data_IF_074890361982
#
_entry.id   IF_074890361982
#
_cell.length_a   1.000
_cell.length_b   1.000
_cell.length_c   1.000
_cell.angle_alpha   90.00
_cell.angle_beta   90.00
_cell.angle_gamma   90.00
#
_symmetry.space_group_name_H-M   'P 1'
#
loop_
_entity.id
_entity.type
_entity.pdbx_description
1 polymer ?
#
# COMPACT_ATOMS: atom_id res chain seq x y z
N UNK A 1 -3.92 -22.18 1.60
CA UNK A 1 -5.39 -22.28 1.41
C UNK A 1 -5.72 -22.92 0.07
N UNK A 2 -7.00 -22.92 -0.28
CA UNK A 2 -7.46 -23.47 -1.55
C UNK A 2 -6.65 -22.85 -2.69
N UNK A 3 -6.65 -21.52 -2.73
CA UNK A 3 -5.94 -20.75 -3.74
C UNK A 3 -6.38 -19.31 -3.52
N UNK A 4 -6.52 -18.94 -2.25
CA UNK A 4 -6.96 -17.60 -1.89
C UNK A 4 -5.80 -16.67 -1.54
N UNK A 5 -4.77 -16.67 -2.38
CA UNK A 5 -3.61 -15.80 -2.20
C UNK A 5 -3.81 -14.53 -3.01
N UNK A 6 -2.96 -13.54 -2.78
CA UNK A 6 -3.06 -12.28 -3.50
C UNK A 6 -1.67 -11.78 -3.87
N UNK A 7 -1.61 -10.97 -4.93
CA UNK A 7 -0.33 -10.42 -5.36
C UNK A 7 0.01 -9.30 -4.40
N UNK A 8 -0.98 -8.49 -4.08
CA UNK A 8 -0.76 -7.39 -3.17
C UNK A 8 -1.99 -7.02 -2.37
N UNK A 9 -1.75 -6.52 -1.16
CA UNK A 9 -2.80 -6.04 -0.28
C UNK A 9 -2.53 -4.54 -0.32
N UNK A 10 -3.54 -3.78 -0.69
CA UNK A 10 -3.38 -2.35 -0.82
C UNK A 10 -4.09 -1.55 0.26
N UNK A 11 -3.33 -0.95 1.16
CA UNK A 11 -3.92 -0.14 2.21
C UNK A 11 -3.92 1.30 1.71
N UNK A 12 -5.02 2.00 1.95
CA UNK A 12 -5.18 3.39 1.51
C UNK A 12 -6.36 4.03 2.27
N UNK A 13 -6.59 5.32 2.08
CA UNK A 13 -7.70 5.97 2.78
C UNK A 13 -8.93 6.16 1.90
N UNK A 14 -10.04 6.50 2.54
CA UNK A 14 -11.28 6.70 1.81
C UNK A 14 -11.16 7.88 0.85
N UNK A 15 -10.46 8.93 1.25
CA UNK A 15 -10.30 10.08 0.36
C UNK A 15 -9.55 9.76 -0.92
N UNK A 16 -8.67 8.77 -0.88
CA UNK A 16 -7.93 8.41 -2.09
C UNK A 16 -8.59 7.21 -2.77
N UNK A 17 -9.72 6.79 -2.24
CA UNK A 17 -10.41 5.62 -2.76
C UNK A 17 -10.71 5.61 -4.25
N UNK A 18 -11.09 6.75 -4.81
CA UNK A 18 -11.41 6.76 -6.23
C UNK A 18 -10.21 6.32 -7.04
N UNK A 19 -9.09 6.98 -6.80
CA UNK A 19 -7.87 6.68 -7.51
C UNK A 19 -7.54 5.20 -7.43
N UNK A 20 -7.50 4.67 -6.21
CA UNK A 20 -7.16 3.26 -6.03
C UNK A 20 -8.16 2.32 -6.69
N UNK A 21 -9.44 2.56 -6.42
CA UNK A 21 -10.51 1.72 -6.93
C UNK A 21 -10.88 1.85 -8.40
N UNK A 22 -10.27 2.79 -9.10
CA UNK A 22 -10.50 2.98 -10.52
C UNK A 22 -9.18 2.85 -11.24
N UNK A 23 -8.37 3.91 -11.14
CA UNK A 23 -7.06 3.95 -11.78
C UNK A 23 -6.20 2.71 -11.54
N UNK A 24 -5.92 2.38 -10.28
CA UNK A 24 -5.07 1.24 -10.00
C UNK A 24 -5.68 -0.08 -10.41
N UNK A 25 -6.96 -0.23 -10.15
CA UNK A 25 -7.67 -1.45 -10.50
C UNK A 25 -7.61 -1.71 -12.01
N UNK A 26 -7.82 -0.68 -12.81
CA UNK A 26 -7.82 -0.85 -14.25
C UNK A 26 -6.46 -1.24 -14.80
N UNK A 27 -5.41 -0.80 -14.12
CA UNK A 27 -4.05 -1.08 -14.54
C UNK A 27 -3.52 -2.36 -13.94
N UNK A 28 -4.27 -2.95 -13.01
CA UNK A 28 -3.79 -4.17 -12.37
C UNK A 28 -4.76 -5.33 -12.44
N UNK A 29 -5.94 -5.16 -11.84
CA UNK A 29 -6.96 -6.19 -11.84
C UNK A 29 -7.45 -6.41 -13.27
N UNK A 30 -7.51 -5.34 -14.05
CA UNK A 30 -7.96 -5.48 -15.42
C UNK A 30 -6.80 -5.57 -16.39
N UNK A 31 -5.61 -5.80 -15.86
CA UNK A 31 -4.42 -5.95 -16.68
C UNK A 31 -4.49 -7.33 -17.32
N UNK A 32 -3.46 -7.74 -18.06
CA UNK A 32 -3.48 -9.05 -18.70
C UNK A 32 -2.12 -9.72 -18.88
N UNK A 33 -1.86 -10.80 -18.13
CA UNK A 33 -2.81 -11.37 -17.17
C UNK A 33 -3.11 -10.36 -16.07
N UNK A 34 -4.09 -10.64 -15.21
CA UNK A 34 -4.42 -9.70 -14.14
C UNK A 34 -3.80 -10.03 -12.79
N UNK A 35 -3.81 -9.04 -11.90
CA UNK A 35 -3.29 -9.22 -10.55
C UNK A 35 -4.52 -9.43 -9.67
N UNK A 36 -4.34 -10.14 -8.57
CA UNK A 36 -5.41 -10.39 -7.62
C UNK A 36 -5.11 -9.49 -6.42
N UNK A 37 -6.00 -8.55 -6.13
CA UNK A 37 -5.76 -7.61 -5.03
C UNK A 37 -6.75 -7.65 -3.87
N UNK A 38 -6.25 -7.35 -2.68
CA UNK A 38 -7.07 -7.27 -1.48
C UNK A 38 -7.09 -5.77 -1.20
N UNK A 39 -8.16 -5.10 -1.56
CA UNK A 39 -8.22 -3.66 -1.34
C UNK A 39 -8.74 -3.30 0.03
N UNK A 40 -7.83 -2.83 0.87
CA UNK A 40 -8.12 -2.41 2.23
C UNK A 40 -9.56 -1.89 2.46
N UNK A 41 -9.97 -0.86 1.71
CA UNK A 41 -11.31 -0.29 1.89
C UNK A 41 -12.38 -0.68 0.89
N UNK A 42 -12.31 -1.90 0.37
CA UNK A 42 -13.30 -2.39 -0.59
C UNK A 42 -13.63 -3.84 -0.33
N UNK A 43 -12.68 -4.56 0.25
CA UNK A 43 -12.88 -5.97 0.47
C UNK A 43 -12.93 -6.41 1.92
N UNK A 44 -12.74 -5.48 2.85
CA UNK A 44 -12.78 -5.84 4.25
C UNK A 44 -14.16 -6.32 4.64
N UNK A 45 -14.20 -7.38 5.45
CA UNK A 45 -15.44 -7.96 5.93
C UNK A 45 -16.02 -7.04 7.00
N UNK A 46 -17.32 -6.77 6.91
CA UNK A 46 -17.96 -5.89 7.87
C UNK A 46 -17.93 -6.47 9.28
N UNK A 47 -18.55 -7.63 9.44
CA UNK A 47 -18.59 -8.26 10.74
C UNK A 47 -17.22 -8.46 11.37
N UNK A 48 -16.32 -9.07 10.61
CA UNK A 48 -14.96 -9.34 11.08
C UNK A 48 -14.38 -8.10 11.73
N UNK A 49 -13.46 -8.29 12.68
CA UNK A 49 -12.83 -7.18 13.37
C UNK A 49 -11.74 -6.52 12.54
N UNK A 50 -11.34 -5.34 12.98
CA UNK A 50 -10.31 -4.56 12.31
C UNK A 50 -8.98 -5.29 12.16
N UNK A 51 -8.34 -5.56 13.30
CA UNK A 51 -7.04 -6.21 13.30
C UNK A 51 -7.03 -7.53 12.57
N UNK A 52 -8.17 -8.21 12.53
CA UNK A 52 -8.20 -9.47 11.83
C UNK A 52 -8.15 -9.17 10.34
N UNK A 53 -8.94 -8.19 9.92
CA UNK A 53 -8.96 -7.80 8.51
C UNK A 53 -7.54 -7.49 8.08
N UNK A 54 -6.92 -6.54 8.78
CA UNK A 54 -5.56 -6.16 8.45
C UNK A 54 -4.62 -7.37 8.44
N UNK A 55 -4.21 -7.83 9.61
CA UNK A 55 -3.31 -8.97 9.71
C UNK A 55 -3.63 -10.07 8.71
N UNK A 56 -4.91 -10.40 8.55
CA UNK A 56 -5.26 -11.47 7.63
C UNK A 56 -4.99 -11.16 6.17
N UNK A 57 -5.40 -9.98 5.72
CA UNK A 57 -5.15 -9.58 4.34
C UNK A 57 -3.64 -9.63 4.11
N UNK A 58 -2.91 -8.86 4.91
CA UNK A 58 -1.46 -8.82 4.82
C UNK A 58 -0.86 -10.21 4.65
N UNK A 59 -1.25 -11.14 5.52
CA UNK A 59 -0.70 -12.48 5.44
C UNK A 59 -1.16 -13.29 4.24
N UNK A 60 -2.33 -12.98 3.70
CA UNK A 60 -2.83 -13.75 2.55
C UNK A 60 -2.35 -13.22 1.20
N UNK A 61 -1.63 -12.10 1.21
CA UNK A 61 -1.15 -11.50 -0.03
C UNK A 61 0.38 -11.44 -0.10
N UNK A 62 0.93 -11.67 -1.28
CA UNK A 62 2.38 -11.65 -1.48
C UNK A 62 3.05 -10.35 -1.07
N UNK A 63 2.39 -9.22 -1.33
CA UNK A 63 2.97 -7.93 -0.96
C UNK A 63 1.97 -6.91 -0.43
N UNK A 64 2.48 -5.92 0.29
CA UNK A 64 1.67 -4.87 0.87
C UNK A 64 1.99 -3.53 0.23
N UNK A 65 0.97 -2.86 -0.29
CA UNK A 65 1.17 -1.56 -0.93
C UNK A 65 0.55 -0.41 -0.14
N UNK A 66 1.36 0.58 0.21
CA UNK A 66 0.83 1.73 0.93
C UNK A 66 0.65 2.90 -0.02
N UNK A 67 -0.56 3.46 -0.05
CA UNK A 67 -0.83 4.59 -0.92
C UNK A 67 -0.73 5.83 -0.05
N UNK A 68 0.48 6.39 0.03
CA UNK A 68 0.76 7.56 0.84
C UNK A 68 0.24 8.88 0.32
N UNK A 69 -0.34 9.66 1.22
CA UNK A 69 -0.88 11.00 0.92
C UNK A 69 -0.98 11.71 2.26
N UNK A 70 -1.20 13.02 2.25
CA UNK A 70 -1.33 13.75 3.51
C UNK A 70 -2.38 13.04 4.36
N UNK A 71 -3.59 12.96 3.83
CA UNK A 71 -4.70 12.31 4.52
C UNK A 71 -4.43 10.86 4.96
N UNK A 72 -3.72 10.08 4.16
CA UNK A 72 -3.45 8.71 4.58
C UNK A 72 -2.52 8.68 5.79
N UNK A 73 -1.59 9.62 5.82
CA UNK A 73 -0.64 9.69 6.92
C UNK A 73 -1.38 9.98 8.23
N UNK A 74 -2.14 11.07 8.25
CA UNK A 74 -2.89 11.45 9.44
C UNK A 74 -3.89 10.37 9.89
N UNK A 75 -4.71 9.89 8.95
CA UNK A 75 -5.75 8.91 9.23
C UNK A 75 -5.49 7.41 9.23
N UNK A 76 -4.36 6.94 8.69
CA UNK A 76 -4.13 5.49 8.65
C UNK A 76 -2.73 5.00 8.97
N UNK A 77 -1.74 5.89 8.97
CA UNK A 77 -0.38 5.44 9.19
C UNK A 77 0.04 4.81 10.52
N UNK A 78 -0.24 5.49 11.64
CA UNK A 78 0.16 5.00 12.97
C UNK A 78 0.16 3.49 13.20
N UNK A 79 -0.96 2.85 12.93
CA UNK A 79 -1.04 1.41 13.11
C UNK A 79 0.18 0.72 12.50
N UNK A 80 0.76 1.34 11.47
CA UNK A 80 1.90 0.75 10.79
C UNK A 80 3.24 1.13 11.40
N UNK A 81 3.25 2.15 12.26
CA UNK A 81 4.49 2.53 12.92
C UNK A 81 4.77 1.44 13.94
N UNK A 82 3.97 1.43 15.00
CA UNK A 82 4.10 0.42 16.06
C UNK A 82 3.37 -0.85 15.69
N UNK A 83 4.11 -1.94 15.52
CA UNK A 83 3.51 -3.24 15.17
C UNK A 83 3.84 -4.24 16.28
N UNK A 84 3.27 -5.45 16.23
CA UNK A 84 3.56 -6.44 17.27
C UNK A 84 3.62 -7.93 16.91
N UNK A 85 4.48 -8.64 17.65
CA UNK A 85 4.77 -10.08 17.53
C UNK A 85 3.92 -10.95 16.61
N UNK A 86 4.00 -10.70 15.31
CA UNK A 86 3.23 -11.48 14.36
C UNK A 86 4.08 -11.96 13.18
N UNK A 87 5.05 -11.14 12.78
CA UNK A 87 5.94 -11.52 11.68
C UNK A 87 7.21 -12.09 12.30
N UNK A 88 7.17 -13.40 12.53
CA UNK A 88 8.28 -14.12 13.12
C UNK A 88 9.58 -13.84 12.39
N UNK A 89 9.48 -13.12 11.28
CA UNK A 89 10.65 -12.78 10.48
C UNK A 89 10.88 -11.27 10.45
N UNK A 90 9.97 -10.52 11.06
CA UNK A 90 10.06 -9.07 11.10
C UNK A 90 9.95 -8.47 9.70
N UNK A 91 8.88 -7.72 9.46
CA UNK A 91 8.65 -7.09 8.17
C UNK A 91 9.87 -6.34 7.61
N UNK A 92 10.83 -6.02 8.47
CA UNK A 92 12.03 -5.29 8.06
C UNK A 92 12.89 -6.11 7.10
N UNK A 93 12.64 -7.42 7.05
CA UNK A 93 13.37 -8.32 6.17
C UNK A 93 12.38 -9.27 5.50
N UNK A 94 11.13 -8.82 5.41
CA UNK A 94 10.06 -9.60 4.80
C UNK A 94 9.61 -8.96 3.48
N UNK A 95 10.50 -8.97 2.49
CA UNK A 95 10.20 -8.40 1.17
C UNK A 95 10.03 -6.88 1.14
N UNK A 96 9.84 -6.26 2.30
CA UNK A 96 9.64 -4.82 2.37
C UNK A 96 8.34 -4.40 1.67
N UNK A 97 7.75 -3.30 2.12
CA UNK A 97 6.51 -2.82 1.56
C UNK A 97 6.73 -1.96 0.33
N UNK A 98 5.73 -1.91 -0.54
CA UNK A 98 5.80 -1.08 -1.72
C UNK A 98 5.08 0.22 -1.40
N UNK A 99 5.80 1.32 -1.47
CA UNK A 99 5.21 2.61 -1.16
C UNK A 99 4.92 3.44 -2.38
N UNK A 100 3.73 4.01 -2.42
CA UNK A 100 3.33 4.87 -3.52
C UNK A 100 3.06 6.23 -2.92
N UNK A 101 3.65 7.27 -3.50
CA UNK A 101 3.42 8.62 -3.01
C UNK A 101 2.43 9.25 -3.98
N UNK A 102 1.16 9.24 -3.59
CA UNK A 102 0.09 9.77 -4.44
C UNK A 102 0.19 11.28 -4.63
N UNK A 103 0.63 11.97 -3.59
CA UNK A 103 0.81 13.42 -3.65
C UNK A 103 1.99 13.74 -2.76
N UNK A 104 2.48 14.98 -2.83
CA UNK A 104 3.62 15.30 -1.95
C UNK A 104 3.17 15.36 -0.49
N UNK A 105 4.11 15.17 0.42
CA UNK A 105 3.81 15.21 1.85
C UNK A 105 4.85 16.05 2.56
N UNK A 106 4.39 17.10 3.25
CA UNK A 106 5.28 17.98 4.00
C UNK A 106 5.83 17.17 5.17
N UNK A 107 7.04 16.63 5.03
CA UNK A 107 7.60 15.81 6.09
C UNK A 107 7.89 16.62 7.35
N UNK A 108 7.92 17.94 7.21
CA UNK A 108 8.16 18.77 8.37
C UNK A 108 7.00 18.52 9.32
N UNK A 109 5.79 18.42 8.76
CA UNK A 109 4.60 18.19 9.56
C UNK A 109 4.50 16.76 10.07
N UNK A 110 5.08 15.81 9.34
CA UNK A 110 5.05 14.42 9.76
C UNK A 110 5.60 14.38 11.17
N UNK A 111 4.79 13.93 12.14
CA UNK A 111 5.22 13.85 13.53
C UNK A 111 6.72 13.86 13.79
N UNK A 112 7.27 12.71 14.13
CA UNK A 112 8.69 12.59 14.44
C UNK A 112 8.80 11.22 15.07
N UNK A 113 7.69 10.79 15.67
CA UNK A 113 7.60 9.49 16.30
C UNK A 113 7.29 8.48 15.20
N UNK A 114 6.97 9.00 14.01
CA UNK A 114 6.71 8.15 12.85
C UNK A 114 8.09 7.85 12.26
N UNK A 115 8.89 7.10 13.01
CA UNK A 115 10.23 6.75 12.58
C UNK A 115 10.24 6.06 11.22
N UNK A 116 9.52 4.95 11.11
CA UNK A 116 9.49 4.22 9.85
C UNK A 116 9.22 5.17 8.71
N UNK A 117 8.09 5.85 8.78
CA UNK A 117 7.69 6.78 7.74
C UNK A 117 8.76 7.78 7.36
N UNK A 118 9.26 8.53 8.34
CA UNK A 118 10.30 9.51 8.04
C UNK A 118 11.43 8.89 7.26
N UNK A 119 11.86 7.69 7.66
CA UNK A 119 12.93 6.99 6.94
C UNK A 119 12.47 6.97 5.48
N UNK A 120 11.39 6.24 5.23
CA UNK A 120 10.78 6.11 3.91
C UNK A 120 10.98 7.38 3.09
N UNK A 121 10.40 8.47 3.58
CA UNK A 121 10.50 9.76 2.91
C UNK A 121 11.94 10.11 2.53
N UNK A 122 12.86 10.02 3.48
CA UNK A 122 14.27 10.32 3.20
C UNK A 122 14.82 9.34 2.18
N UNK A 123 14.73 8.05 2.48
CA UNK A 123 15.20 7.00 1.58
C UNK A 123 14.72 7.33 0.16
N UNK A 124 13.69 8.16 0.09
CA UNK A 124 13.09 8.57 -1.17
C UNK A 124 12.95 7.36 -2.08
N UNK A 125 12.40 6.31 -1.50
CA UNK A 125 12.15 5.08 -2.22
C UNK A 125 10.64 4.96 -2.21
N UNK A 126 10.05 5.07 -3.40
CA UNK A 126 8.62 4.98 -3.56
C UNK A 126 8.27 5.39 -4.96
N UNK A 127 7.13 4.93 -5.45
CA UNK A 127 6.71 5.29 -6.77
C UNK A 127 5.91 6.56 -6.64
N UNK A 128 6.49 7.66 -7.10
CA UNK A 128 5.85 8.95 -7.04
C UNK A 128 4.86 9.08 -8.18
N UNK A 129 3.61 9.38 -7.84
CA UNK A 129 2.56 9.55 -8.84
C UNK A 129 2.83 10.85 -9.60
N UNK A 130 3.20 10.74 -10.88
CA UNK A 130 3.51 11.87 -11.74
C UNK A 130 2.40 12.85 -12.03
N UNK A 131 2.76 14.13 -11.95
CA UNK A 131 1.86 15.25 -12.25
C UNK A 131 1.63 15.28 -13.76
N UNK A 132 2.67 14.95 -14.51
CA UNK A 132 2.59 14.94 -15.96
C UNK A 132 1.97 13.63 -16.45
N UNK A 133 0.79 13.75 -17.03
CA UNK A 133 0.05 12.60 -17.53
C UNK A 133 0.82 11.82 -18.55
N UNK A 134 1.79 12.46 -19.17
CA UNK A 134 2.57 11.77 -20.18
C UNK A 134 3.50 10.76 -19.53
N UNK A 135 3.70 10.88 -18.23
CA UNK A 135 4.59 9.98 -17.51
C UNK A 135 3.94 8.92 -16.61
N UNK A 136 2.62 8.80 -16.68
CA UNK A 136 1.93 7.83 -15.85
C UNK A 136 2.06 6.41 -16.36
N UNK A 137 2.23 6.25 -17.66
CA UNK A 137 2.38 4.92 -18.25
C UNK A 137 3.57 4.24 -17.59
N UNK A 138 4.68 4.96 -17.52
CA UNK A 138 5.88 4.40 -16.93
C UNK A 138 5.65 4.01 -15.49
N UNK A 139 4.90 4.86 -14.78
CA UNK A 139 4.57 4.62 -13.38
C UNK A 139 3.93 3.25 -13.18
N UNK A 140 2.84 2.98 -13.89
CA UNK A 140 2.19 1.68 -13.76
C UNK A 140 3.17 0.56 -14.09
N UNK A 141 4.01 0.76 -15.11
CA UNK A 141 4.98 -0.25 -15.48
C UNK A 141 5.86 -0.51 -14.27
N UNK A 142 6.29 0.54 -13.59
CA UNK A 142 7.12 0.35 -12.42
C UNK A 142 6.32 -0.33 -11.33
N UNK A 143 5.07 0.09 -11.13
CA UNK A 143 4.24 -0.51 -10.09
C UNK A 143 4.11 -2.02 -10.23
N UNK A 144 3.73 -2.48 -11.42
CA UNK A 144 3.56 -3.91 -11.65
C UNK A 144 4.87 -4.62 -11.40
N UNK A 145 5.94 -4.04 -11.92
CA UNK A 145 7.27 -4.61 -11.75
C UNK A 145 7.56 -4.84 -10.28
N UNK A 146 7.29 -3.83 -9.46
CA UNK A 146 7.54 -3.91 -8.03
C UNK A 146 6.71 -5.00 -7.37
N UNK A 147 5.41 -4.99 -7.62
CA UNK A 147 4.53 -5.98 -7.04
C UNK A 147 5.05 -7.38 -7.36
N UNK A 148 5.50 -7.59 -8.59
CA UNK A 148 6.02 -8.90 -9.01
C UNK A 148 7.51 -9.06 -8.78
N UNK A 149 8.18 -8.03 -8.27
CA UNK A 149 9.61 -8.11 -8.04
C UNK A 149 9.92 -9.31 -7.15
#
# INVERSE_FOLDING_TARGET
>A
SRNICYDAFVSYSERDAYWVENLMVQELENFNPPFKLCLHKRDFIHGKWIIDNIIDSIEKSHKTVFVLSENFVKSEWCKYELDFSHFRLFDENNDAAILILLEPIEKKAIPQRFCKLRKIMNTKTYLEWPMDEAQREGFWVNLRAAIKS
#
